data_IF_839583414807
#
_entry.id   IF_839583414807
#
_cell.length_a   1.000
_cell.length_b   1.000
_cell.length_c   1.000
_cell.angle_alpha   90.00
_cell.angle_beta   90.00
_cell.angle_gamma   90.00
#
_symmetry.space_group_name_H-M   'P 1'
#
loop_
_entity.id
_entity.type
_entity.pdbx_description
1 polymer ?
#
# COMPACT_ATOMS: atom_id res chain seq x y z
N UNK A 1 -11.25 -36.48 -26.29
CA UNK A 1 -11.62 -36.00 -27.25
C UNK A 1 -11.87 -34.95 -27.50
N UNK A 2 -11.07 -33.80 -28.62
CA UNK A 2 -10.65 -32.20 -28.44
C UNK A 2 -11.94 -32.68 -29.73
N UNK A 3 -13.03 -31.65 -29.51
CA UNK A 3 -13.82 -30.98 -30.14
C UNK A 3 -13.17 -29.69 -30.69
N UNK A 4 -12.09 -29.65 -32.28
CA UNK A 4 -12.22 -28.48 -32.46
C UNK A 4 -13.17 -27.73 -33.63
N UNK A 5 -13.80 -26.73 -33.08
CA UNK A 5 -15.15 -25.70 -34.06
C UNK A 5 -14.05 -25.81 -35.51
N UNK A 6 -14.77 -26.24 -36.55
CA UNK A 6 -13.79 -25.73 -37.41
C UNK A 6 -13.90 -24.27 -37.97
N UNK A 7 -12.91 -23.40 -38.62
CA UNK A 7 -13.06 -22.33 -39.05
C UNK A 7 -13.74 -21.65 -39.67
N UNK A 8 -14.53 -22.42 -40.95
CA UNK A 8 -15.00 -22.09 -42.09
C UNK A 8 -16.60 -21.63 -41.71
N UNK A 9 -16.70 -21.61 -40.16
CA UNK A 9 -17.93 -21.16 -39.71
C UNK A 9 -17.94 -19.92 -39.00
N UNK A 10 -16.91 -19.14 -38.97
CA UNK A 10 -16.59 -17.61 -38.39
C UNK A 10 -16.97 -16.98 -39.70
N UNK A 11 -16.67 -16.50 -40.88
CA UNK A 11 -16.68 -16.07 -41.72
C UNK A 11 -18.24 -15.60 -42.52
N UNK A 12 -19.69 -15.84 -41.79
CA UNK A 12 -20.56 -15.68 -41.99
C UNK A 12 -21.29 -14.56 -41.00
N UNK A 13 -20.55 -14.41 -40.32
CA UNK A 13 -21.54 -12.71 -38.79
C UNK A 13 -20.91 -11.29 -39.17
N UNK A 14 -21.01 -11.36 -40.73
CA UNK A 14 -20.20 -10.02 -41.08
C UNK A 14 -21.51 -9.33 -41.47
N UNK A 15 -22.64 -9.67 -41.81
CA UNK A 15 -24.13 -8.86 -42.57
C UNK A 15 -25.04 -8.96 -41.24
N UNK A 16 -25.02 -8.48 -40.21
CA UNK A 16 -26.16 -8.15 -39.50
C UNK A 16 -25.23 -6.62 -39.28
N UNK A 17 -26.50 -5.50 -39.87
CA UNK A 17 -25.84 -4.10 -39.93
C UNK A 17 -25.62 -3.78 -38.29
N UNK A 18 -25.55 -3.67 -36.93
CA UNK A 18 -24.78 -3.68 -36.08
C UNK A 18 -23.88 -2.82 -36.64
N UNK A 19 -23.72 -1.44 -36.52
CA UNK A 19 -22.42 -1.09 -36.40
C UNK A 19 -21.80 -1.13 -35.24
N UNK A 20 -20.59 -1.74 -35.69
CA UNK A 20 -19.71 -2.03 -34.48
C UNK A 20 -19.36 -0.44 -33.96
N UNK A 21 -19.19 -0.30 -32.58
CA UNK A 21 -18.61 0.45 -32.12
C UNK A 21 -17.26 1.03 -32.47
N UNK A 22 -16.65 1.79 -33.03
CA UNK A 22 -15.22 2.30 -33.26
C UNK A 22 -14.78 2.22 -31.78
N UNK A 23 -13.86 1.30 -31.84
CA UNK A 23 -12.52 1.07 -30.56
C UNK A 23 -12.59 2.15 -30.11
N UNK A 24 -12.53 2.62 -28.94
CA UNK A 24 -11.90 4.15 -28.19
C UNK A 24 -11.01 4.26 -29.23
N UNK A 25 -10.21 4.90 -29.66
CA UNK A 25 -9.46 5.31 -29.52
C UNK A 25 -8.63 5.70 -28.66
N UNK A 26 -8.00 4.94 -28.15
CA UNK A 26 -7.02 5.23 -27.14
C UNK A 26 -5.96 6.08 -27.53
N UNK A 27 -6.11 7.80 -27.34
CA UNK A 27 -5.68 8.65 -27.16
C UNK A 27 -4.36 8.29 -27.00
N UNK A 28 -3.39 7.89 -27.42
CA UNK A 28 -1.98 8.07 -27.31
C UNK A 28 -1.23 9.39 -26.94
N UNK A 29 -1.31 9.42 -25.26
CA UNK A 29 -1.01 10.74 -25.08
C UNK A 29 0.32 10.67 -25.70
N UNK A 30 1.03 11.62 -26.80
CA UNK A 30 2.03 11.89 -26.99
C UNK A 30 3.26 12.39 -25.44
N UNK A 31 2.82 12.03 -24.86
CA UNK A 31 3.72 12.83 -22.98
C UNK A 31 3.39 11.16 -22.29
N UNK A 32 4.05 10.28 -23.11
CA UNK A 32 4.73 9.23 -21.68
C UNK A 32 4.94 9.64 -20.73
N UNK A 33 4.18 9.49 -19.36
CA UNK A 33 5.32 10.02 -18.17
C UNK A 33 6.31 9.80 -17.76
N UNK A 34 7.22 10.52 -17.97
CA UNK A 34 8.72 10.60 -17.58
C UNK A 34 9.24 11.04 -16.44
N UNK A 35 8.36 11.11 -15.57
CA UNK A 35 9.08 11.59 -14.62
C UNK A 35 10.07 11.03 -14.00
N UNK A 36 11.14 11.24 -13.55
CA UNK A 36 11.91 10.30 -12.40
C UNK A 36 11.87 10.55 -11.08
N UNK A 37 11.64 9.35 -10.47
CA UNK A 37 11.83 9.71 -8.89
C UNK A 37 12.97 10.16 -8.58
N UNK A 38 13.46 11.28 -8.56
CA UNK A 38 15.00 11.39 -7.89
C UNK A 38 14.78 12.33 -6.39
N UNK A 39 16.09 13.40 -6.09
CA UNK A 39 16.00 14.01 -5.04
C UNK A 39 15.38 15.44 -5.07
N UNK A 40 15.46 15.89 -6.84
CA UNK A 40 14.94 17.34 -7.03
C UNK A 40 12.88 17.12 -7.49
N UNK A 41 12.69 15.74 -7.42
CA UNK A 41 11.29 15.94 -7.70
C UNK A 41 11.13 14.07 -7.38
N UNK A 42 10.81 14.27 -5.51
CA UNK A 42 10.30 13.09 -5.00
C UNK A 42 9.04 13.06 -5.34
N UNK A 43 8.36 11.97 -5.12
CA UNK A 43 7.39 11.03 -5.58
C UNK A 43 6.33 11.22 -4.65
N UNK A 44 4.99 11.38 -3.95
CA UNK A 44 4.02 11.40 -3.30
C UNK A 44 3.50 9.68 -2.84
N UNK A 45 3.74 9.03 -1.88
CA UNK A 45 3.24 7.87 -1.12
C UNK A 45 1.95 7.87 -0.39
N UNK A 46 0.90 7.85 -0.53
CA UNK A 46 -0.30 7.88 0.07
C UNK A 46 -1.20 6.88 0.50
N UNK A 47 -0.84 6.34 1.78
CA UNK A 47 -1.72 4.82 2.30
C UNK A 47 -3.24 5.20 2.87
N UNK A 48 -4.22 4.81 2.00
CA UNK A 48 -5.12 5.23 2.66
C UNK A 48 -5.55 3.79 3.28
N UNK A 49 -6.31 3.92 4.37
CA UNK A 49 -6.25 2.87 5.45
C UNK A 49 -7.83 2.96 6.08
N UNK A 50 -8.35 1.74 5.89
CA UNK A 50 -9.53 1.04 6.24
C UNK A 50 -9.65 1.50 8.03
N UNK A 51 -10.16 1.78 9.12
CA UNK A 51 -10.18 2.05 10.53
C UNK A 51 -12.07 1.73 10.92
N UNK A 52 -12.87 1.35 9.92
CA UNK A 52 -13.84 1.89 10.10
C UNK A 52 -14.30 0.28 11.07
N UNK A 53 -15.39 0.09 11.67
CA UNK A 53 -15.72 -0.93 12.43
C UNK A 53 -15.65 -1.99 12.21
N UNK A 54 -15.61 -2.84 10.38
CA UNK A 54 -15.48 -3.63 9.81
C UNK A 54 -14.63 -4.08 10.19
N UNK A 55 -13.24 -3.50 10.42
CA UNK A 55 -12.07 -3.88 10.39
C UNK A 55 -11.81 -4.65 11.92
N UNK A 56 -12.58 -4.85 12.72
CA UNK A 56 -12.94 -5.70 13.96
C UNK A 56 -12.76 -7.07 13.83
N UNK A 57 -12.97 -7.45 12.80
CA UNK A 57 -13.24 -8.69 12.35
C UNK A 57 -12.00 -9.49 12.72
N UNK A 58 -12.06 -10.57 13.52
CA UNK A 58 -10.77 -11.85 13.42
C UNK A 58 -10.57 -12.33 11.87
N UNK A 59 -8.99 -12.33 11.65
CA UNK A 59 -8.58 -13.08 10.93
C UNK A 59 -6.95 -13.55 11.33
N UNK A 60 -6.70 -14.51 10.63
CA UNK A 60 -5.51 -15.25 10.77
C UNK A 60 -4.73 -14.54 10.15
N UNK A 61 -3.31 -13.96 10.30
CA UNK A 61 -2.30 -13.73 9.64
C UNK A 61 -1.02 -14.40 10.49
N UNK A 62 -0.07 -14.57 9.64
CA UNK A 62 0.85 -15.48 9.69
C UNK A 62 0.59 -16.04 11.17
N UNK A 63 -0.23 -16.85 10.96
CA UNK A 63 -0.55 -18.26 12.13
C UNK A 63 -0.78 -17.77 13.40
N UNK A 64 -1.12 -16.37 12.94
CA UNK A 64 -1.56 -15.44 14.52
C UNK A 64 -3.29 -14.73 14.29
N UNK A 65 -4.10 -15.17 15.27
CA UNK A 65 -5.50 -14.69 14.75
C UNK A 65 -5.55 -13.40 15.43
N UNK A 66 -5.47 -12.63 14.98
CA UNK A 66 -6.01 -11.11 15.01
C UNK A 66 -7.22 -10.33 14.35
N UNK A 67 -7.48 -8.91 14.54
CA UNK A 67 -8.15 -8.07 13.43
C UNK A 67 -7.49 -7.79 12.78
N UNK A 68 -8.57 -7.88 11.37
CA UNK A 68 -8.00 -7.29 10.56
C UNK A 68 -7.43 -5.45 10.07
N UNK A 69 -7.49 -4.68 11.22
CA UNK A 69 -6.94 -3.56 11.71
C UNK A 69 -5.77 -3.48 11.87
N UNK A 70 -5.53 -4.92 13.08
CA UNK A 70 -4.20 -5.11 13.71
C UNK A 70 -3.16 -6.04 12.71
N UNK A 71 -3.49 -6.61 11.32
CA UNK A 71 -3.21 -7.21 10.22
C UNK A 71 -2.72 -6.38 9.73
N UNK A 72 -3.86 -5.26 9.02
CA UNK A 72 -3.32 -4.27 7.95
C UNK A 72 -2.25 -3.18 9.22
N UNK A 73 -2.29 -2.67 10.05
CA UNK A 73 -1.36 -1.84 10.60
C UNK A 73 0.03 -2.78 10.97
N UNK A 74 0.48 -3.97 10.90
CA UNK A 74 1.32 -4.53 10.44
C UNK A 74 1.81 -4.54 9.18
N UNK A 75 1.16 -4.91 8.05
CA UNK A 75 1.44 -4.73 6.64
C UNK A 75 1.97 -3.06 5.88
N UNK A 76 1.09 -1.84 6.92
CA UNK A 76 1.53 -0.94 6.51
C UNK A 76 2.76 -0.20 7.02
N UNK A 77 3.28 -0.73 8.18
CA UNK A 77 4.08 -0.12 9.08
C UNK A 77 5.69 -1.21 8.37
N UNK A 78 5.76 -2.68 8.05
CA UNK A 78 6.38 -2.92 7.30
C UNK A 78 7.08 -2.44 6.13
N UNK A 79 5.77 -2.53 4.83
CA UNK A 79 6.05 -1.10 4.05
C UNK A 79 6.35 0.05 4.26
N UNK A 80 6.06 1.07 4.98
CA UNK A 80 6.57 2.30 5.52
C UNK A 80 8.37 1.55 5.73
N UNK A 81 8.44 1.00 6.37
CA UNK A 81 9.81 0.61 6.97
C UNK A 81 10.52 0.48 6.02
N UNK A 82 10.42 -0.66 4.58
CA UNK A 82 11.08 -0.96 3.56
C UNK A 82 11.34 0.65 2.53
N UNK A 83 10.19 1.55 2.77
CA UNK A 83 10.55 2.56 1.56
C UNK A 83 11.65 3.47 2.38
N UNK A 84 11.23 3.50 3.34
CA UNK A 84 12.50 4.54 4.20
C UNK A 84 13.84 3.67 4.01
N UNK A 85 14.20 2.80 4.36
CA UNK A 85 15.27 1.17 4.61
C UNK A 85 16.14 1.42 2.50
N UNK A 86 14.87 1.55 1.96
CA UNK A 86 15.41 2.22 0.71
C UNK A 86 15.87 3.77 0.00
N UNK A 87 15.65 4.91 1.05
CA UNK A 87 16.23 5.71 0.82
C UNK A 87 17.40 6.31 1.80
N UNK A 88 18.05 5.07 2.73
CA UNK A 88 19.11 4.60 3.25
C UNK A 88 20.40 4.63 2.36
N UNK A 89 21.05 5.28 2.12
CA UNK A 89 22.98 5.23 1.59
C UNK A 89 23.78 5.92 2.08
N UNK A 90 24.88 4.94 2.22
CA UNK A 90 25.76 5.26 3.19
C UNK A 90 25.72 6.24 4.25
N UNK A 91 24.87 5.40 5.29
CA UNK A 91 24.28 6.13 6.43
C UNK A 91 23.06 8.09 6.01
N UNK A 92 22.92 8.07 5.04
CA UNK A 92 22.32 9.28 4.64
C UNK A 92 20.83 8.66 4.35
N UNK A 93 19.96 9.43 4.81
CA UNK A 93 18.36 9.38 4.48
C UNK A 93 18.46 10.23 3.20
N UNK A 94 17.98 9.77 1.99
CA UNK A 94 18.02 10.61 0.98
C UNK A 94 15.92 10.95 0.32
N UNK A 95 15.94 11.40 0.83
CA UNK A 95 14.60 12.43 -0.11
C UNK A 95 13.97 11.94 -1.54
N UNK A 96 13.54 10.59 -1.41
CA UNK A 96 12.49 10.23 -2.86
C UNK A 96 11.73 10.10 -2.77
N UNK A 97 11.05 10.35 -1.38
CA UNK A 97 9.44 10.43 -1.46
C UNK A 97 8.80 11.13 0.04
N UNK A 98 7.82 11.57 -0.43
CA UNK A 98 6.97 12.20 0.69
C UNK A 98 5.90 11.06 1.19
N UNK A 99 5.52 11.27 2.54
CA UNK A 99 4.88 9.73 2.50
C UNK A 99 3.70 10.22 3.64
N UNK A 100 2.53 10.54 3.19
CA UNK A 100 1.32 10.32 3.93
C UNK A 100 0.21 9.18 4.00
N UNK A 101 -0.05 9.02 5.52
CA UNK A 101 -0.49 8.03 6.26
C UNK A 101 -2.23 8.65 6.71
N UNK A 102 -3.53 8.44 5.98
CA UNK A 102 -4.45 8.49 5.92
C UNK A 102 -5.90 7.71 6.67
N UNK A 103 -5.69 7.27 7.69
CA UNK A 103 -6.85 6.41 8.27
C UNK A 103 -7.78 7.40 7.87
N UNK A 104 -9.34 6.31 7.30
CA UNK A 104 -10.79 6.43 7.33
C UNK A 104 -11.07 5.54 8.16
N UNK A 105 -12.64 6.20 8.37
CA UNK A 105 -13.70 5.55 8.72
C UNK A 105 -15.06 6.44 9.25
N UNK A 106 -15.27 6.95 10.58
CA UNK A 106 -16.41 8.35 10.66
C UNK A 106 -15.82 9.17 10.09
N UNK A 107 -14.39 9.76 10.30
CA UNK A 107 -13.71 10.85 9.47
C UNK A 107 -12.22 10.56 8.99
N UNK A 108 -11.82 11.17 8.24
CA UNK A 108 -10.47 11.02 7.69
C UNK A 108 -9.63 12.11 8.63
N UNK A 109 -8.28 11.43 8.89
CA UNK A 109 -7.37 11.95 9.87
C UNK A 109 -6.28 11.41 9.72
N UNK A 110 -4.74 12.32 9.85
CA UNK A 110 -3.36 11.24 9.80
C UNK A 110 -3.36 10.41 10.83
N UNK A 111 -3.19 9.22 10.54
CA UNK A 111 -3.00 8.10 10.63
C UNK A 111 -1.63 7.56 11.90
N UNK A 112 -0.80 8.38 11.69
CA UNK A 112 0.69 8.67 12.24
C UNK A 112 0.93 8.72 13.67
N UNK A 113 1.56 8.19 14.62
CA UNK A 113 1.31 8.51 15.51
C UNK A 113 2.73 9.41 16.27
N UNK A 114 2.76 9.29 17.32
CA UNK A 114 3.74 9.91 18.21
C UNK A 114 3.78 11.12 17.98
N UNK A 115 5.38 11.47 17.67
CA UNK A 115 5.77 12.60 16.86
C UNK A 115 5.38 12.81 15.66
N UNK A 116 5.20 12.09 15.17
CA UNK A 116 4.66 12.38 13.81
C UNK A 116 2.89 12.60 13.25
N UNK A 117 2.21 12.63 14.76
CA UNK A 117 0.52 12.92 15.17
C UNK A 117 0.53 14.19 14.53
N UNK A 118 -0.76 14.10 13.54
CA UNK A 118 -1.21 14.91 12.42
C UNK A 118 -0.64 15.47 11.16
N UNK A 119 0.36 15.32 11.42
CA UNK A 119 1.15 15.37 10.21
C UNK A 119 0.76 14.99 8.60
N UNK A 120 0.67 15.40 7.92
CA UNK A 120 0.20 15.22 6.48
C UNK A 120 1.45 14.31 5.64
N UNK A 121 2.21 14.92 5.36
CA UNK A 121 3.36 14.48 4.28
C UNK A 121 4.44 14.25 5.30
N UNK A 122 4.79 13.34 5.49
CA UNK A 122 6.50 13.08 6.14
C UNK A 122 7.57 12.46 5.47
N UNK A 123 8.56 12.98 5.30
CA UNK A 123 10.17 12.39 4.57
C UNK A 123 10.49 11.47 5.78
N UNK A 124 11.42 10.82 4.35
CA UNK A 124 11.68 8.81 4.60
C UNK A 124 12.68 9.44 5.76
N UNK A 125 13.63 11.23 6.29
CA UNK A 125 14.36 10.98 7.23
C UNK A 125 13.33 11.06 8.72
N UNK A 126 12.63 12.05 8.54
CA UNK A 126 11.62 11.94 9.53
C UNK A 126 10.82 11.10 10.12
N UNK A 127 10.61 9.65 9.61
CA UNK A 127 9.89 8.80 9.85
C UNK A 127 10.86 7.95 10.70
N UNK A 128 12.09 8.10 9.51
CA UNK A 128 13.37 6.68 10.20
C UNK A 128 13.85 7.36 11.45
N UNK A 129 13.78 8.87 12.00
CA UNK A 129 14.04 9.18 13.05
C UNK A 129 12.63 9.14 14.32
N UNK A 130 11.46 9.41 13.72
CA UNK A 130 10.29 9.32 14.96
C UNK A 130 9.75 8.23 14.55
N UNK A 131 10.30 6.75 14.85
CA UNK A 131 9.00 5.55 15.51
C UNK A 131 8.28 5.69 16.91
N UNK A 132 7.21 5.91 16.44
CA UNK A 132 6.04 5.74 17.59
C UNK A 132 6.59 4.46 18.65
N UNK A 133 6.97 3.40 17.91
CA UNK A 133 7.25 2.56 19.07
C UNK A 133 8.74 1.39 18.49
N UNK A 134 8.93 0.86 19.01
CA UNK A 134 10.31 -0.53 18.54
C UNK A 134 10.22 -1.39 19.44
N UNK A 135 10.20 -2.62 19.14
CA UNK A 135 10.12 -3.96 19.11
C UNK A 135 11.18 -4.77 19.11
N UNK A 136 11.67 -5.51 19.70
CA UNK A 136 12.54 -6.68 19.16
C UNK A 136 11.67 -7.85 18.82
N UNK A 137 11.68 -8.42 17.86
CA UNK A 137 10.90 -9.70 17.72
C UNK A 137 11.61 -10.82 16.93
N UNK A 138 11.38 -12.06 17.60
CA UNK A 138 12.28 -13.35 16.81
C UNK A 138 11.50 -13.71 15.47
N UNK A 139 12.11 -13.53 14.77
CA UNK A 139 12.15 -14.15 13.62
C UNK A 139 12.49 -14.99 12.80
N UNK A 140 11.85 -16.03 12.58
CA UNK A 140 12.41 -16.96 11.41
C UNK A 140 12.99 -16.86 10.34
N UNK A 141 14.51 -17.33 10.28
CA UNK A 141 15.28 -16.61 8.49
C UNK A 141 15.69 -17.98 8.01
N UNK A 142 15.30 -18.38 7.23
CA UNK A 142 15.70 -19.64 6.30
C UNK A 142 17.16 -18.97 5.53
N UNK A 143 17.96 -20.55 6.07
CA UNK A 143 19.75 -19.76 5.87
C UNK A 143 19.55 -21.29 4.66
N UNK A 144 20.27 -20.95 4.46
CA UNK A 144 21.39 -22.24 3.45
C UNK A 144 21.32 -23.54 3.87
N UNK A 145 21.38 -23.17 5.45
CA UNK A 145 22.09 -24.23 6.85
C UNK A 145 20.75 -24.53 7.24
N UNK A 146 19.46 -24.07 7.13
CA UNK A 146 18.67 -24.16 7.76
C UNK A 146 17.55 -22.85 7.97
N UNK A 147 16.78 -23.70 9.26
CA UNK A 147 16.14 -22.09 10.02
C UNK A 147 16.89 -21.97 11.03
N UNK A 148 17.07 -20.07 11.16
CA UNK A 148 17.48 -19.99 12.35
C UNK A 148 16.71 -18.45 12.75
N UNK A 149 16.48 -19.10 14.20
CA UNK A 149 15.88 -17.22 14.79
C UNK A 149 16.44 -16.57 15.04
N UNK A 150 16.50 -15.04 14.52
CA UNK A 150 16.82 -13.95 14.73
C UNK A 150 16.48 -12.73 15.57
N UNK A 151 16.65 -11.71 16.14
CA UNK A 151 15.96 -11.02 17.20
C UNK A 151 16.26 -9.99 15.81
N UNK A 152 14.90 -9.20 15.80
CA UNK A 152 14.49 -7.53 14.65
C UNK A 152 13.69 -7.35 15.33
N UNK A 153 14.68 -5.77 15.14
CA UNK A 153 14.12 -4.97 15.56
C UNK A 153 12.70 -4.17 14.38
N UNK A 154 11.38 -4.60 14.98
CA UNK A 154 10.46 -3.99 13.92
C UNK A 154 10.13 -2.65 14.75
N UNK A 155 9.85 -1.54 13.92
CA UNK A 155 9.48 -0.02 14.15
C UNK A 155 7.87 -0.22 13.46
N UNK A 156 6.88 1.05 14.65
CA UNK A 156 5.70 0.89 14.36
C UNK A 156 5.55 2.44 14.17
N UNK A 157 4.77 2.63 13.07
CA UNK A 157 4.45 4.40 13.27
C UNK A 157 3.09 4.57 12.99
N UNK A 158 2.33 3.55 13.35
CA UNK A 158 0.86 3.27 12.74
C UNK A 158 0.48 2.30 14.01
N UNK A 159 -0.60 3.03 15.01
CA UNK A 159 -1.32 1.44 15.48
C UNK A 159 -2.89 1.27 15.12
N UNK A 160 -3.10 -0.04 15.27
CA UNK A 160 -4.69 -0.71 15.12
C UNK A 160 -5.98 0.37 15.31
N UNK A 161 -6.67 0.85 14.78
CA UNK A 161 -7.93 1.51 15.19
C UNK A 161 -8.65 0.73 14.51
N UNK A 162 -10.32 1.18 14.73
CA UNK A 162 -11.84 0.76 14.17
C UNK A 162 -12.71 1.44 14.94
N UNK A 163 -12.93 2.94 14.71
CA UNK A 163 -13.58 4.02 15.06
C UNK A 163 -15.00 3.73 15.49
N UNK A 164 -15.67 2.50 14.75
CA UNK A 164 -16.89 2.21 15.36
C UNK A 164 -18.18 2.82 14.15
N UNK A 165 -17.67 3.36 13.30
CA UNK A 165 -18.57 4.09 12.20
C UNK A 165 -18.44 3.82 10.98
N UNK A 166 -19.01 4.26 9.97
CA UNK A 166 -18.85 3.79 8.68
C UNK A 166 -17.98 3.71 7.50
N UNK A 167 -17.73 3.35 6.73
CA UNK A 167 -16.75 3.56 5.96
C UNK A 167 -16.58 4.65 4.79
N UNK A 168 -16.40 6.14 5.08
CA UNK A 168 -16.23 7.44 4.49
C UNK A 168 -14.71 7.30 3.82
N UNK A 169 -14.74 6.44 2.74
CA UNK A 169 -13.11 6.87 1.89
C UNK A 169 -13.36 8.14 1.06
N UNK A 170 -14.35 8.60 0.84
CA UNK A 170 -14.66 10.13 -0.14
C UNK A 170 -14.45 11.07 0.85
N UNK A 171 -14.20 11.01 2.18
CA UNK A 171 -13.34 11.67 3.25
C UNK A 171 -11.82 11.98 3.07
N UNK A 172 -11.54 10.84 2.71
CA UNK A 172 -9.95 10.52 2.61
C UNK A 172 -9.51 11.08 1.41
N UNK A 173 -10.49 11.17 0.42
CA UNK A 173 -10.08 12.54 -0.94
C UNK A 173 -10.03 13.66 -0.91
N UNK A 174 -10.71 13.61 0.18
CA UNK A 174 -11.20 15.59 0.23
C UNK A 174 -10.07 15.71 1.20
N UNK A 175 -9.18 15.40 2.21
CA UNK A 175 -8.13 16.04 2.92
C UNK A 175 -7.18 16.01 1.93
#
# INVERSE_FOLDING_TARGET
VKNSIPLKYIKNIGNFGIPIPSQPQILQSKNAYTARVDREHPTAFIFLVDQSVSMRRITTFNGEDMTLSEAVARIVNAQINELVERCVKNNETRHYFDIAMIGYGTEAYSAWNGNLEGRDFVTPEEIRDNPYQKKMVKEEVRTRKGITVKEVEKKQWMVARHDGSWTHMDKAFKR
#
